data_IF_747524043181
#
_entry.id   IF_747524043181
#
_cell.length_a   1.000
_cell.length_b   1.000
_cell.length_c   1.000
_cell.angle_alpha   90.00
_cell.angle_beta   90.00
_cell.angle_gamma   90.00
#
_symmetry.space_group_name_H-M   'P 1'
#
loop_
_entity.id
_entity.type
_entity.pdbx_description
1 polymer ?
#
# COMPACT_ATOMS: atom_id res chain seq x y z
N UNK A 1 10.81 3.80 -16.75
CA UNK A 1 9.52 3.92 -17.68
C UNK A 1 8.38 3.54 -16.98
N UNK A 2 8.37 2.63 -16.62
CA UNK A 2 6.66 1.73 -15.78
C UNK A 2 6.53 2.58 -14.48
N UNK A 3 7.31 3.15 -13.50
CA UNK A 3 6.95 3.55 -12.50
C UNK A 3 6.69 5.28 -12.62
N UNK A 4 7.07 5.89 -13.26
CA UNK A 4 6.56 6.89 -13.75
C UNK A 4 6.03 7.18 -14.86
N UNK A 5 5.26 6.41 -15.79
CA UNK A 5 3.99 6.36 -16.92
C UNK A 5 3.50 4.97 -16.70
N UNK A 6 3.06 4.50 -15.52
CA UNK A 6 1.94 3.10 -15.44
C UNK A 6 0.94 3.31 -16.05
N UNK A 7 0.78 2.00 -17.19
CA UNK A 7 -0.22 1.83 -18.01
C UNK A 7 -1.38 1.29 -17.19
N UNK A 8 -1.43 0.64 -16.04
CA UNK A 8 -2.34 0.06 -15.06
C UNK A 8 -3.66 1.76 -14.83
N UNK A 9 -3.28 2.41 -14.57
CA UNK A 9 -4.60 3.37 -14.18
C UNK A 9 -5.48 4.01 -15.29
N UNK A 10 -4.64 3.64 -16.78
CA UNK A 10 -5.65 4.07 -18.17
C UNK A 10 -5.95 2.95 -18.62
N UNK A 11 -6.18 1.17 -17.96
CA UNK A 11 -6.67 0.06 -18.07
C UNK A 11 -7.46 0.06 -16.82
N UNK A 12 -7.66 0.81 -15.89
CA UNK A 12 -8.55 0.93 -14.73
C UNK A 12 -9.73 1.90 -15.60
N UNK A 13 -9.46 2.89 -15.88
CA UNK A 13 -10.64 4.12 -16.23
C UNK A 13 -11.03 3.17 -17.43
N UNK A 14 -10.57 2.54 -18.43
CA UNK A 14 -10.67 2.22 -19.74
C UNK A 14 -12.29 1.09 -19.56
N UNK A 15 -11.70 -0.17 -18.19
CA UNK A 15 -13.14 -0.87 -17.12
C UNK A 15 -14.07 -0.10 -16.34
N UNK A 16 -13.74 0.82 -15.86
CA UNK A 16 -14.67 1.47 -15.17
C UNK A 16 -14.56 3.11 -15.06
N UNK A 17 -15.40 4.00 -16.24
CA UNK A 17 -14.76 5.25 -16.59
C UNK A 17 -14.94 6.16 -15.79
N UNK A 18 -15.93 5.72 -14.48
CA UNK A 18 -16.03 6.84 -13.46
C UNK A 18 -14.49 6.89 -12.46
N UNK A 19 -13.65 6.15 -12.74
CA UNK A 19 -12.20 5.74 -12.01
C UNK A 19 -11.34 6.35 -12.79
N UNK A 20 -11.58 7.88 -13.44
CA UNK A 20 -10.77 8.45 -13.79
C UNK A 20 -9.32 8.82 -13.99
N UNK A 21 -8.19 8.00 -14.25
CA UNK A 21 -6.94 8.12 -14.17
C UNK A 21 -6.04 9.76 -13.77
N UNK A 22 -4.93 9.13 -12.80
CA UNK A 22 -4.61 10.69 -12.65
C UNK A 22 -3.62 11.35 -13.86
N UNK A 23 -3.52 12.73 -13.94
CA UNK A 23 -3.26 13.43 -14.82
C UNK A 23 -1.89 13.96 -14.62
N UNK A 24 -1.15 13.91 -13.45
CA UNK A 24 0.28 14.03 -13.05
C UNK A 24 1.17 12.99 -13.72
N UNK A 25 1.96 13.80 -14.48
CA UNK A 25 2.77 13.17 -15.41
C UNK A 25 3.97 13.90 -15.42
N UNK A 26 5.09 13.11 -15.21
CA UNK A 26 5.36 12.17 -14.56
C UNK A 26 5.07 11.81 -13.24
N UNK A 27 4.58 10.47 -12.99
CA UNK A 27 3.92 10.60 -11.82
C UNK A 27 4.82 10.65 -10.88
N UNK A 28 5.41 10.77 -10.21
CA UNK A 28 6.17 11.50 -8.99
C UNK A 28 5.71 11.64 -7.57
N UNK A 29 4.76 10.83 -7.41
CA UNK A 29 4.12 10.21 -5.97
C UNK A 29 4.62 8.50 -6.21
N UNK A 30 4.19 8.32 -7.20
CA UNK A 30 4.69 6.16 -7.17
C UNK A 30 6.62 6.32 -7.15
N UNK A 31 7.15 7.44 -8.11
CA UNK A 31 8.59 7.47 -7.78
C UNK A 31 9.01 7.66 -6.27
N UNK A 32 8.04 8.50 -5.50
CA UNK A 32 8.21 8.66 -4.12
C UNK A 32 8.04 7.72 -3.34
N UNK A 33 6.91 6.82 -3.50
CA UNK A 33 6.42 5.74 -2.59
C UNK A 33 7.28 4.50 -2.77
N UNK A 34 7.53 4.15 -4.24
CA UNK A 34 8.23 2.74 -4.54
C UNK A 34 9.72 2.97 -5.03
N UNK A 35 9.97 3.92 -4.92
CA UNK A 35 11.57 3.96 -5.18
C UNK A 35 12.28 4.95 -4.29
N UNK A 36 11.73 6.39 -3.46
CA UNK A 36 12.72 6.56 -2.57
C UNK A 36 12.08 7.16 -0.96
N UNK A 37 11.06 6.82 -0.83
CA UNK A 37 10.56 6.25 0.70
C UNK A 37 9.47 7.72 0.84
N UNK A 38 8.36 8.03 1.47
CA UNK A 38 7.93 9.05 1.57
C UNK A 38 8.80 10.37 2.69
N UNK A 39 8.77 11.50 2.59
CA UNK A 39 9.50 12.60 3.29
C UNK A 39 9.19 12.10 4.50
N UNK A 40 8.36 12.07 5.33
CA UNK A 40 8.19 11.79 6.44
C UNK A 40 7.70 10.52 7.23
N UNK A 41 8.17 10.06 6.45
CA UNK A 41 8.19 8.23 7.36
C UNK A 41 9.32 7.24 7.10
N UNK A 42 9.52 7.33 5.75
CA UNK A 42 10.79 6.69 5.67
C UNK A 42 11.56 6.75 4.28
N UNK A 43 11.60 8.15 4.45
CA UNK A 43 12.48 8.96 2.93
C UNK A 43 13.85 8.40 3.93
N UNK A 44 15.13 8.11 3.69
CA UNK A 44 16.55 8.82 4.06
C UNK A 44 16.93 9.86 4.06
N UNK A 45 17.97 10.48 4.46
CA UNK A 45 18.30 12.22 4.27
C UNK A 45 18.96 12.17 2.77
N UNK A 46 19.67 10.70 2.26
CA UNK A 46 20.27 10.90 1.59
C UNK A 46 19.46 9.96 0.31
N UNK A 47 18.64 10.44 -0.36
CA UNK A 47 17.65 9.44 -0.79
C UNK A 47 17.97 9.12 -2.50
N UNK A 48 18.80 8.03 -2.71
CA UNK A 48 18.36 7.27 -4.00
C UNK A 48 17.37 6.58 -4.72
N UNK A 49 16.83 7.31 -5.69
CA UNK A 49 15.79 5.44 -6.26
C UNK A 49 16.29 4.73 -6.73
N UNK A 50 15.55 4.02 -6.02
CA UNK A 50 16.14 2.45 -6.00
C UNK A 50 14.60 1.53 -5.64
N UNK A 51 14.43 0.69 -6.62
CA UNK A 51 13.61 -0.55 -5.76
C UNK A 51 13.95 -1.38 -4.68
N UNK A 52 14.16 -0.82 -3.92
CA UNK A 52 13.72 -1.39 -2.48
C UNK A 52 12.75 -1.28 -1.14
N UNK A 53 12.81 -2.16 -0.47
CA UNK A 53 12.01 -1.98 1.01
C UNK A 53 12.81 -0.72 1.70
N UNK A 54 12.02 0.09 2.55
CA UNK A 54 12.30 0.94 3.55
C UNK A 54 11.69 1.06 4.46
N UNK A 55 12.41 0.60 5.41
CA UNK A 55 11.96 0.58 7.33
C UNK A 55 12.73 1.73 7.84
N UNK A 56 12.00 2.43 8.60
CA UNK A 56 12.88 3.45 9.39
C UNK A 56 12.10 2.64 10.89
N UNK A 57 13.07 2.42 11.34
CA UNK A 57 13.17 1.84 12.65
C UNK A 57 12.86 2.55 13.77
N UNK A 58 13.29 4.32 13.61
CA UNK A 58 12.74 5.07 14.74
C UNK A 58 10.93 5.11 14.82
N UNK A 59 10.62 4.46 13.92
CA UNK A 59 8.99 4.28 14.03
C UNK A 59 9.03 3.22 15.14
N UNK A 60 8.15 3.26 16.05
CA UNK A 60 7.98 2.32 16.86
C UNK A 60 6.58 1.19 16.62
N UNK A 61 6.46 0.03 16.81
CA UNK A 61 5.99 -1.04 16.42
C UNK A 61 4.85 -0.89 16.89
N UNK A 62 3.64 -0.96 16.30
CA UNK A 62 2.35 -0.82 16.65
C UNK A 62 1.87 -2.62 17.72
N UNK A 63 2.12 -1.80 18.81
CA UNK A 63 1.22 -2.61 19.40
C UNK A 63 0.02 -3.11 19.65
N UNK A 64 -0.96 -1.92 19.42
CA UNK A 64 -2.61 -2.42 19.25
C UNK A 64 -2.47 -2.80 18.07
N UNK A 65 -4.46 -2.69 17.78
CA UNK A 65 -4.66 -3.42 16.74
C UNK A 65 -4.26 -2.50 15.32
N UNK A 66 -3.28 -3.05 14.57
CA UNK A 66 -2.85 -2.88 13.27
C UNK A 66 -3.90 -2.62 12.20
N UNK A 67 -3.34 -1.63 11.50
CA UNK A 67 -4.53 -1.37 10.41
C UNK A 67 -3.63 -2.15 8.74
N UNK A 68 -4.24 -2.55 7.91
CA UNK A 68 -4.17 -3.37 6.54
C UNK A 68 -3.58 -2.55 6.03
N UNK A 69 -4.26 -1.20 5.69
CA UNK A 69 -3.64 0.01 4.88
C UNK A 69 -2.72 0.71 5.31
N UNK A 70 -1.96 0.55 6.63
CA UNK A 70 -0.93 1.24 7.38
C UNK A 70 -0.66 2.38 7.21
N UNK A 71 0.27 2.92 7.27
CA UNK A 71 0.41 4.74 6.90
C UNK A 71 -0.33 5.07 5.87
N UNK A 72 -1.23 5.02 4.95
CA UNK A 72 -2.50 5.17 4.32
C UNK A 72 -3.66 5.19 5.72
N UNK A 73 -3.64 4.50 6.43
CA UNK A 73 -4.65 4.90 7.63
C UNK A 73 -3.92 5.52 9.16
N UNK A 74 -3.14 6.17 8.71
CA UNK A 74 -2.32 6.75 10.23
C UNK A 74 -1.67 5.54 10.48
N UNK A 75 -1.40 4.51 10.62
CA UNK A 75 -0.55 3.18 11.05
C UNK A 75 0.92 3.30 10.62
N UNK A 76 1.39 4.23 11.15
CA UNK A 76 3.35 4.76 10.71
C UNK A 76 4.09 3.30 10.68
N UNK A 77 3.48 2.15 11.42
CA UNK A 77 4.35 1.17 11.81
C UNK A 77 4.12 0.47 10.71
N UNK A 78 3.12 0.36 9.50
CA UNK A 78 2.91 -0.69 8.53
C UNK A 78 3.33 0.25 7.03
N UNK A 79 2.80 -0.74 5.91
CA UNK A 79 3.18 -0.03 4.99
C UNK A 79 2.93 1.09 4.57
N UNK A 80 3.49 1.81 3.67
CA UNK A 80 5.17 1.40 3.15
C UNK A 80 6.50 1.81 3.87
N UNK A 81 5.92 1.39 5.59
CA UNK A 81 7.45 1.63 6.50
C UNK A 81 7.78 0.03 6.72
N UNK A 82 8.33 -0.75 5.70
CA UNK A 82 8.33 -1.95 5.53
C UNK A 82 7.07 -2.79 5.57
N UNK A 83 7.01 -4.27 5.62
CA UNK A 83 5.55 -4.98 4.97
C UNK A 83 5.26 -5.76 6.17
N UNK A 84 4.37 -6.14 6.48
CA UNK A 84 4.01 -6.74 7.97
C UNK A 84 2.96 -7.38 7.10
N UNK A 85 3.28 -8.72 7.43
CA UNK A 85 2.30 -10.04 6.94
C UNK A 85 0.84 -9.86 6.84
N UNK A 86 0.19 -9.17 7.47
CA UNK A 86 -1.48 -8.38 7.28
C UNK A 86 -1.12 -7.22 7.00
N UNK A 87 -0.30 -6.51 5.88
CA UNK A 87 -0.37 -5.29 5.30
C UNK A 87 -1.33 -5.39 3.96
N UNK A 88 -2.45 -5.08 3.78
CA UNK A 88 -2.77 -4.90 2.21
C UNK A 88 -2.12 -4.24 1.12
N UNK A 89 -1.25 -4.56 0.81
CA UNK A 89 -0.83 -4.07 -0.53
C UNK A 89 -1.13 -4.14 -1.63
N UNK A 90 -1.31 -5.29 -1.82
CA UNK A 90 -2.13 -5.31 -3.69
C UNK A 90 -3.75 -3.98 -3.37
N UNK A 91 -4.43 -3.82 -2.78
CA UNK A 91 -5.22 -2.39 -2.08
C UNK A 91 -4.80 -1.52 -2.12
N UNK A 92 -3.83 -1.24 -1.02
CA UNK A 92 -2.57 0.23 -1.18
C UNK A 92 -2.27 0.46 -2.68
N UNK A 93 -1.54 -0.56 -3.05
CA UNK A 93 -1.06 -0.30 -4.46
C UNK A 93 -1.66 0.35 -5.60
N UNK A 94 -3.41 -0.41 -5.30
CA UNK A 94 -4.33 -0.30 -7.22
C UNK A 94 -4.48 1.35 -6.41
N UNK A 95 -5.18 1.73 -4.87
CA UNK A 95 -4.85 3.04 -4.96
C UNK A 95 -4.18 4.32 -5.14
N UNK A 96 -2.69 3.79 -4.90
CA UNK A 96 -1.84 4.66 -5.05
C UNK A 96 -1.51 4.77 -6.48
N UNK A 97 -1.73 4.26 -7.56
CA UNK A 97 -1.53 3.69 -8.64
C UNK A 97 -2.75 5.01 -8.85
N UNK A 98 -3.56 4.86 -8.61
CA UNK A 98 -5.06 5.67 -9.00
C UNK A 98 -4.82 7.08 -8.32
N UNK A 99 -3.39 7.60 -7.93
CA UNK A 99 -3.54 8.64 -7.27
C UNK A 99 -3.81 8.87 -6.02
N UNK A 100 -4.18 8.36 -4.59
CA UNK A 100 -4.33 8.32 -3.78
C UNK A 100 -3.20 9.43 -3.08
N UNK A 101 -1.78 9.13 -3.09
CA UNK A 101 -0.67 9.82 -2.71
C UNK A 101 -1.00 11.23 -2.60
N UNK A 102 -1.77 11.52 -4.13
CA UNK A 102 -2.08 13.61 -4.69
C UNK A 102 -2.93 13.80 -3.80
N UNK A 103 -4.19 13.36 -2.81
CA UNK A 103 -4.83 13.18 -1.97
C UNK A 103 -4.54 13.35 -0.63
N UNK A 104 -3.72 12.49 0.01
CA UNK A 104 -3.05 11.95 1.47
C UNK A 104 -2.23 12.72 1.66
N UNK A 105 -1.47 13.36 0.60
CA UNK A 105 -0.27 14.11 1.19
C UNK A 105 -0.74 15.45 1.42
N UNK A 106 -1.86 16.11 1.00
CA UNK A 106 -2.54 17.48 1.63
C UNK A 106 -2.46 18.96 0.91
N UNK A 107 -2.74 19.92 1.10
CA UNK A 107 -1.91 21.34 0.25
C UNK A 107 -0.52 21.88 0.66
N UNK A 108 0.06 21.11 1.62
CA UNK A 108 1.28 21.64 1.91
C UNK A 108 2.63 20.23 1.23
N UNK A 109 1.90 19.54 0.22
CA UNK A 109 2.65 18.14 -0.04
C UNK A 109 3.54 17.80 1.12
N UNK A 110 2.79 17.34 2.34
CA UNK A 110 3.56 16.51 3.47
C UNK A 110 4.42 15.56 3.09
N UNK A 111 4.15 14.48 2.16
CA UNK A 111 4.91 13.47 1.68
C UNK A 111 5.89 13.47 0.61
N UNK A 112 5.83 14.83 0.17
CA UNK A 112 6.93 15.05 -1.27
C UNK A 112 7.01 14.66 -2.58
N UNK A 113 5.36 14.15 -2.91
CA UNK A 113 5.29 13.42 -3.65
C UNK A 113 4.95 14.32 -4.82
N UNK A 114 4.96 15.46 -4.84
CA UNK A 114 5.25 16.58 -6.28
C UNK A 114 3.30 16.50 -6.62
N UNK A 115 2.29 16.12 -6.57
CA UNK A 115 1.33 16.49 -7.02
C UNK A 115 0.00 16.63 -6.27
N UNK A 116 -1.08 17.29 -7.03
CA UNK A 116 -2.31 17.62 -5.75
C UNK A 116 -3.57 17.02 -5.97
N UNK A 117 -4.62 16.95 -5.27
CA UNK A 117 -5.75 16.43 -5.53
C UNK A 117 -6.45 16.49 -6.80
N UNK A 118 -6.51 17.63 -7.08
CA UNK A 118 -7.43 18.09 -8.65
C UNK A 118 -6.67 17.19 -9.63
N UNK A 119 -4.99 16.75 -9.66
CA UNK A 119 -4.50 15.45 -10.63
C UNK A 119 -4.92 14.65 -10.85
N UNK A 120 -5.78 13.66 -9.75
CA UNK A 120 -6.02 12.41 -9.25
C UNK A 120 -7.62 12.17 -8.54
N UNK A 121 -8.48 12.51 -9.22
CA UNK A 121 -10.59 12.83 -9.65
C UNK A 121 -10.24 11.23 -8.89
N UNK A 122 -9.82 10.36 -9.27
CA UNK A 122 -10.32 9.21 -8.40
C UNK A 122 -9.29 8.60 -7.02
N UNK A 123 -8.51 9.30 -6.93
CA UNK A 123 -7.07 8.99 -5.75
C UNK A 123 -8.08 8.86 -4.09
N UNK A 124 -9.47 9.44 -4.03
CA UNK A 124 -10.22 8.96 -2.56
C UNK A 124 -10.90 7.82 -2.49
N UNK A 125 -11.05 7.34 -3.74
CA UNK A 125 -11.66 6.31 -4.17
C UNK A 125 -11.15 4.84 -3.54
N UNK A 126 -11.70 3.87 -2.68
CA UNK A 126 -12.01 2.68 -2.46
C UNK A 126 -11.25 1.97 -2.76
N UNK A 127 -10.59 1.49 -3.99
CA UNK A 127 -10.01 0.61 -5.07
C UNK A 127 -10.14 -0.83 -3.48
N UNK A 128 -10.46 -1.85 -4.36
CA UNK A 128 -9.79 -3.26 -3.28
C UNK A 128 -9.75 -4.48 -4.41
N UNK A 129 -9.50 -5.45 -4.26
CA UNK A 129 -9.45 -6.89 -4.60
C UNK A 129 -10.43 -7.57 -4.10
N UNK A 130 -10.84 -6.87 -3.11
CA UNK A 130 -12.06 -8.07 -2.40
C UNK A 130 -11.39 -9.03 -1.26
N UNK A 131 -10.12 -8.66 -1.23
CA UNK A 131 -9.07 -10.19 -0.54
C UNK A 131 -9.18 -9.10 0.68
N UNK A 132 -9.31 -9.84 1.80
CA UNK A 132 -8.23 -9.30 3.69
C UNK A 132 -7.68 -10.31 4.16
N UNK A 133 -6.68 -10.11 4.41
CA UNK A 133 -6.39 -10.52 5.72
C UNK A 133 -6.80 -10.48 7.30
N UNK A 134 -6.88 -11.02 8.07
CA UNK A 134 -7.07 -10.33 9.57
C UNK A 134 -5.96 -10.69 10.49
N UNK A 135 -5.30 -10.07 10.98
CA UNK A 135 -4.31 -10.58 12.30
C UNK A 135 -4.51 -11.67 13.03
N UNK A 136 -6.08 -11.80 13.83
CA UNK A 136 -6.16 -13.09 14.00
C UNK A 136 -5.39 -14.45 13.91
N UNK A 137 -5.18 -14.44 12.42
CA UNK A 137 -4.64 -15.89 12.33
C UNK A 137 -2.83 -16.00 12.54
N UNK A 138 -2.49 -14.87 13.37
CA UNK A 138 -1.35 -14.49 13.21
C UNK A 138 -0.78 -15.29 14.86
N UNK A 139 0.66 -15.47 14.88
CA UNK A 139 0.94 -15.68 15.88
C UNK A 139 1.74 -14.88 17.01
N UNK A 140 1.97 -15.19 18.26
CA UNK A 140 1.99 -13.64 19.09
C UNK A 140 3.58 -13.75 19.49
N UNK A 141 3.86 -14.61 18.93
CA UNK A 141 5.67 -14.79 18.67
C UNK A 141 6.61 -15.20 17.85
N UNK A 142 7.77 -14.93 17.21
CA UNK A 142 8.46 -15.41 16.16
C UNK A 142 7.78 -17.05 15.82
N UNK A 143 7.78 -17.37 14.47
CA UNK A 143 7.69 -16.62 13.36
C UNK A 143 6.63 -15.81 12.99
N UNK A 144 5.26 -15.66 14.00
CA UNK A 144 4.65 -14.88 14.20
C UNK A 144 3.12 -15.90 12.84
N UNK A 145 3.77 -16.13 12.23
CA UNK A 145 3.21 -16.91 10.97
C UNK A 145 2.61 -18.31 11.66
N UNK A 146 1.28 -18.79 10.99
CA UNK A 146 0.87 -20.22 11.42
C UNK A 146 1.22 -21.22 10.84
N UNK A 147 0.79 -22.48 10.99
CA UNK A 147 0.77 -23.36 9.62
C UNK A 147 0.10 -22.79 8.47
N UNK A 148 1.08 -23.55 7.44
CA UNK A 148 0.16 -22.79 5.95
C UNK A 148 -0.74 -23.61 5.32
N UNK A 149 -2.15 -23.06 4.78
CA UNK A 149 -3.17 -23.91 4.52
C UNK A 149 -2.52 -25.05 3.19
N UNK A 150 -3.03 -26.06 3.27
CA UNK A 150 -2.56 -26.72 2.18
C UNK A 150 -3.17 -26.13 0.85
N UNK A 151 -2.10 -26.00 -0.14
CA UNK A 151 -2.77 -25.59 -1.77
C UNK A 151 -3.62 -26.47 -2.01
N UNK A 152 -4.10 -27.62 -1.92
CA UNK A 152 -5.23 -28.63 -2.39
C UNK A 152 -6.38 -28.67 -1.17
N UNK A 153 -7.41 -29.09 -1.52
CA UNK A 153 -8.55 -29.05 -0.61
C UNK A 153 -7.96 -30.58 -0.18
N UNK A 154 -8.37 -30.28 1.45
CA UNK A 154 -7.94 -31.24 2.33
C UNK A 154 -8.88 -31.46 3.60
N UNK A 155 -9.53 -32.49 3.34
CA UNK A 155 -10.97 -33.48 4.12
C UNK A 155 -10.75 -33.15 5.43
N UNK A 156 -9.61 -33.49 5.64
CA UNK A 156 -8.92 -33.30 7.38
C UNK A 156 -8.47 -32.16 8.16
N UNK A 157 -8.87 -30.71 6.90
CA UNK A 157 -8.88 -29.50 7.43
C UNK A 157 -9.96 -29.34 8.51
N UNK A 158 -9.93 -28.48 9.46
CA UNK A 158 -10.51 -27.98 10.22
C UNK A 158 -11.73 -27.60 10.00
N UNK A 159 -13.03 -27.65 10.29
CA UNK A 159 -13.98 -26.96 9.53
C UNK A 159 -13.95 -25.57 10.23
N UNK A 160 -13.82 -24.47 9.69
CA UNK A 160 -13.62 -23.34 9.60
C UNK A 160 -12.67 -22.77 8.42
N UNK A 161 -11.51 -23.79 8.24
CA UNK A 161 -10.57 -23.43 6.96
C UNK A 161 -11.01 -23.11 5.48
N UNK A 162 -11.61 -22.68 5.78
CA UNK A 162 -12.35 -21.87 3.85
C UNK A 162 -11.40 -20.79 3.89
N UNK A 163 -10.97 -21.03 2.58
CA UNK A 163 -10.42 -20.14 1.78
C UNK A 163 -11.61 -18.93 1.28
N UNK A 164 -11.35 -17.21 1.80
CA UNK A 164 -12.44 -16.45 2.04
C UNK A 164 -12.17 -16.08 -0.02
#
# INVERSE_FOLDING_TARGET
DYVTNPVLPALIQTLFPAAVAPTNFPRTDLLTVFLKGLKTLNQPANVVAAEMMRLNTAVAPNTGVQNPLGAAAGDNAGFPNGRRPGDDVVDLSIRVAMGALCVLTGPTDTFGVGCAAAAAPAGGLAFTDGVRKTYVNYGTAFPYLTTPLPGNFNPAAPAGSTFP
#
